data_IF_365397645137
#
_entry.id   IF_365397645137
#
_cell.length_a   1.000
_cell.length_b   1.000
_cell.length_c   1.000
_cell.angle_alpha   90.00
_cell.angle_beta   90.00
_cell.angle_gamma   90.00
#
_symmetry.space_group_name_H-M   'P 1'
#
loop_
_entity.id
_entity.type
_entity.pdbx_description
1 polymer ?
#
# COMPACT_ATOMS: atom_id res chain seq x y z
N UNK A 1 -10.41 -36.45 -20.26
CA UNK A 1 -11.13 -35.78 -21.16
C UNK A 1 -9.66 -34.85 -21.97
N UNK A 2 -9.43 -34.38 -23.08
CA UNK A 2 -8.16 -33.86 -23.99
C UNK A 2 -8.67 -32.40 -23.60
N UNK A 3 -7.88 -31.42 -23.89
CA UNK A 3 -8.18 -30.32 -23.67
C UNK A 3 -8.72 -29.80 -25.25
N UNK A 4 -9.72 -28.89 -25.59
CA UNK A 4 -9.68 -28.52 -26.78
C UNK A 4 -8.37 -27.52 -27.51
N UNK A 5 -8.66 -26.79 -29.03
CA UNK A 5 -7.50 -25.84 -29.46
C UNK A 5 -7.70 -24.35 -28.12
N UNK A 6 -8.80 -24.41 -27.90
CA UNK A 6 -8.72 -22.71 -27.17
C UNK A 6 -8.17 -22.88 -25.79
N UNK A 7 -8.55 -24.18 -25.25
CA UNK A 7 -8.33 -24.58 -23.90
C UNK A 7 -6.50 -24.88 -24.04
N UNK A 8 -5.71 -25.59 -24.52
CA UNK A 8 -4.69 -25.61 -24.96
C UNK A 8 -3.46 -24.46 -24.91
N UNK A 9 -4.36 -23.67 -26.12
CA UNK A 9 -3.61 -22.30 -26.24
C UNK A 9 -3.61 -21.50 -25.13
N UNK A 10 -4.92 -21.10 -23.63
CA UNK A 10 -4.76 -20.73 -23.02
C UNK A 10 -3.47 -21.36 -21.65
N UNK A 11 -3.60 -22.91 -22.16
CA UNK A 11 -3.25 -23.75 -21.07
C UNK A 11 -1.26 -23.39 -20.93
N UNK A 12 -0.99 -23.46 -22.49
CA UNK A 12 -0.02 -23.25 -23.11
C UNK A 12 0.56 -21.79 -22.19
N UNK A 13 -0.30 -20.47 -22.35
CA UNK A 13 0.06 -19.13 -22.11
C UNK A 13 0.16 -18.77 -20.62
N UNK A 14 -0.76 -19.63 -19.70
CA UNK A 14 -0.45 -20.02 -18.47
C UNK A 14 0.69 -20.50 -17.91
N UNK A 15 1.27 -21.72 -18.41
CA UNK A 15 2.70 -22.55 -18.00
C UNK A 15 3.85 -21.94 -18.56
N UNK A 16 3.55 -21.37 -19.85
CA UNK A 16 4.92 -20.03 -20.23
C UNK A 16 4.98 -19.29 -19.57
N UNK A 17 4.31 -18.76 -18.43
CA UNK A 17 4.02 -17.37 -18.53
C UNK A 17 3.30 -16.21 -19.66
N UNK A 18 2.82 -16.24 -20.16
CA UNK A 18 2.78 -15.19 -21.47
C UNK A 18 1.38 -15.26 -21.64
N UNK A 19 0.42 -15.41 -20.83
CA UNK A 19 -0.47 -15.26 -20.93
C UNK A 19 -0.75 -13.32 -20.53
N UNK A 20 -0.58 -12.97 -21.47
CA UNK A 20 -0.78 -11.03 -21.05
C UNK A 20 -1.79 -10.61 -21.93
N UNK A 21 -2.57 -10.29 -20.70
CA UNK A 21 -4.56 -10.24 -21.17
C UNK A 21 -4.74 -8.91 -20.78
N UNK A 22 -2.96 -7.73 -20.11
CA UNK A 22 -3.23 -6.84 -19.73
C UNK A 22 -4.51 -6.43 -18.24
N UNK A 23 -4.64 -7.07 -17.53
CA UNK A 23 -4.95 -7.11 -16.14
C UNK A 23 -4.45 -6.70 -15.08
N UNK A 24 -4.58 -5.72 -14.47
CA UNK A 24 -3.74 -5.63 -13.29
C UNK A 24 -4.36 -6.02 -11.90
N UNK A 25 -3.61 -5.79 -10.97
CA UNK A 25 -4.37 -6.31 -9.66
C UNK A 25 -5.05 -5.36 -8.95
N UNK A 26 -5.36 -4.25 -9.57
CA UNK A 26 -6.10 -3.39 -9.18
C UNK A 26 -7.66 -3.64 -9.91
N UNK A 27 -7.44 -4.19 -11.26
CA UNK A 27 -8.72 -4.52 -11.99
C UNK A 27 -9.25 -5.54 -11.52
N UNK A 28 -8.54 -6.28 -10.82
CA UNK A 28 -8.86 -7.66 -10.29
C UNK A 28 -10.32 -6.87 -8.89
N UNK A 29 -9.05 -6.31 -8.10
CA UNK A 29 -9.87 -5.70 -7.10
C UNK A 29 -11.49 -5.06 -7.30
N UNK A 30 -11.17 -4.20 -8.44
CA UNK A 30 -12.29 -3.28 -8.69
C UNK A 30 -12.98 -4.52 -8.94
N UNK A 31 -12.89 -5.42 -9.99
CA UNK A 31 -13.87 -5.96 -10.28
C UNK A 31 -14.79 -7.00 -9.23
N UNK A 32 -14.28 -7.26 -8.43
CA UNK A 32 -14.62 -8.12 -7.00
C UNK A 32 -15.26 -7.64 -6.39
N UNK A 33 -15.16 -6.20 -6.00
CA UNK A 33 -16.23 -5.30 -5.34
C UNK A 33 -17.23 -5.18 -5.80
N UNK A 34 -17.25 -5.08 -7.30
CA UNK A 34 -17.88 -4.84 -8.12
C UNK A 34 -19.39 -5.38 -8.13
N UNK A 35 -18.43 -7.10 -7.71
CA UNK A 35 -19.26 -8.26 -8.23
C UNK A 35 -20.06 -9.01 -6.87
N UNK A 36 -19.39 -8.80 -5.92
CA UNK A 36 -20.14 -8.49 -3.94
C UNK A 36 -20.60 -7.53 -3.32
N UNK A 37 -20.43 -6.55 -3.93
CA UNK A 37 -20.82 -5.54 -3.31
C UNK A 37 -20.62 -4.70 -2.40
N UNK A 38 -19.11 -4.66 -2.37
CA UNK A 38 -18.29 -4.48 -1.32
C UNK A 38 -16.81 -3.29 -1.11
N UNK A 39 -16.59 -2.56 -0.93
CA UNK A 39 -15.41 -1.64 -0.86
C UNK A 39 -13.93 -2.04 -1.14
N UNK A 40 -13.64 -1.20 -2.24
CA UNK A 40 -12.19 -1.96 -3.06
C UNK A 40 -10.98 -2.20 -1.62
N UNK A 41 -10.99 -1.35 -1.07
CA UNK A 41 -9.69 -1.57 0.01
C UNK A 41 -9.98 -2.36 0.79
N UNK A 42 -11.82 -3.24 1.03
CA UNK A 42 -12.25 -4.71 1.52
C UNK A 42 -11.45 -5.70 0.64
N UNK A 43 -11.70 -5.81 -0.45
CA UNK A 43 -11.29 -6.53 -1.08
C UNK A 43 -9.94 -7.32 -1.33
N UNK A 44 -9.48 -5.13 -1.27
CA UNK A 44 -7.88 -5.38 -1.26
C UNK A 44 -7.16 -6.06 -0.18
N UNK A 45 -7.37 -5.86 1.27
CA UNK A 45 -7.06 -6.59 1.95
C UNK A 45 -7.48 -7.68 2.42
N UNK A 46 -8.47 -8.39 1.85
CA UNK A 46 -8.97 -10.11 2.27
C UNK A 46 -8.36 -10.90 0.88
N UNK A 47 -7.74 -10.50 -0.20
CA UNK A 47 -6.88 -10.94 -0.99
C UNK A 47 -5.44 -10.17 -0.72
N UNK A 48 -5.13 -9.54 -0.16
CA UNK A 48 -3.65 -9.31 0.42
C UNK A 48 -2.90 -9.90 1.06
N UNK A 49 -3.20 -10.73 2.01
CA UNK A 49 -2.63 -11.87 3.07
C UNK A 49 -2.15 -13.26 2.54
N UNK A 50 -1.71 -13.33 3.43
CA UNK A 50 -0.81 -15.17 2.98
C UNK A 50 -2.06 -16.47 3.06
N UNK A 51 -2.66 -15.89 1.85
CA UNK A 51 -3.77 -17.31 1.10
C UNK A 51 -3.06 -18.57 0.20
N UNK A 52 -3.54 -19.41 0.36
CA UNK A 52 -3.26 -20.44 -0.63
C UNK A 52 -4.45 -21.14 -1.47
N UNK A 53 -4.13 -20.59 -3.12
CA UNK A 53 -5.00 -20.91 -3.65
C UNK A 53 -5.60 -22.61 -3.63
N UNK A 54 -4.71 -23.20 -3.13
CA UNK A 54 -5.52 -24.57 -3.33
C UNK A 54 -6.30 -25.00 -1.77
N UNK A 55 -5.91 -24.57 -1.08
CA UNK A 55 -7.02 -24.64 0.48
C UNK A 55 -7.82 -23.57 0.59
N UNK A 56 -7.40 -22.39 0.03
CA UNK A 56 -8.77 -21.11 0.53
C UNK A 56 -9.58 -21.46 -0.59
N UNK A 57 -11.07 -21.62 -0.51
CA UNK A 57 -12.09 -21.25 -0.99
C UNK A 57 -12.42 -19.46 -1.36
N UNK A 58 -13.33 -19.70 -2.33
CA UNK A 58 -13.18 -18.28 -2.81
C UNK A 58 -14.29 -17.60 -1.80
N UNK A 59 -15.45 -17.86 -1.56
CA UNK A 59 -16.30 -17.57 -0.47
C UNK A 59 -15.42 -17.29 0.74
N UNK A 60 -14.50 -17.86 1.00
CA UNK A 60 -13.86 -17.86 2.70
C UNK A 60 -12.89 -16.66 2.33
N UNK A 61 -12.81 -16.41 1.33
CA UNK A 61 -10.95 -15.50 0.89
C UNK A 61 -12.31 -13.92 0.96
N UNK A 62 -13.10 -13.67 0.39
CA UNK A 62 -13.98 -12.93 0.35
C UNK A 62 -14.64 -12.58 1.59
N UNK A 63 -15.17 -13.61 2.54
CA UNK A 63 -16.03 -13.12 3.75
C UNK A 63 -15.15 -11.81 4.34
N UNK A 64 -15.87 -10.60 4.92
CA UNK A 64 -15.09 -9.59 4.87
C UNK A 64 -14.93 -9.92 7.07
N UNK A 65 -14.06 -10.55 7.55
CA UNK A 65 -14.40 -10.23 9.17
C UNK A 65 -14.23 -8.62 9.20
N UNK A 66 -15.49 -7.94 9.58
CA UNK A 66 -15.76 -6.68 9.63
C UNK A 66 -14.68 -5.97 10.65
N UNK A 67 -14.40 -6.38 11.96
CA UNK A 67 -13.50 -6.38 13.01
C UNK A 67 -12.37 -5.88 12.53
N UNK A 68 -11.90 -6.70 11.62
CA UNK A 68 -10.11 -6.71 11.24
C UNK A 68 -10.10 -5.87 9.88
N UNK A 69 -10.72 -5.18 9.09
CA UNK A 69 -11.35 -4.65 7.79
C UNK A 69 -11.05 -3.20 8.72
N UNK A 70 -11.86 -2.77 9.67
CA UNK A 70 -12.29 -1.59 10.22
C UNK A 70 -10.80 -1.06 10.77
N UNK A 71 -10.06 -2.10 11.63
CA UNK A 71 -8.75 -1.57 11.72
C UNK A 71 -7.19 -1.42 10.99
N UNK A 72 -8.11 -2.32 9.40
CA UNK A 72 -6.69 -2.10 8.72
C UNK A 72 -7.08 -0.57 7.37
N UNK A 73 -8.48 0.01 7.54
CA UNK A 73 -8.88 0.73 6.66
C UNK A 73 -8.37 2.21 6.88
N UNK A 74 -7.27 2.40 5.68
CA UNK A 74 -6.80 4.00 5.50
C UNK A 74 -7.98 4.63 5.31
N UNK A 75 -7.27 6.04 6.23
CA UNK A 75 -8.39 7.66 5.35
C UNK A 75 -7.81 7.79 3.98
N UNK A 76 -9.12 8.61 4.02
CA UNK A 76 -8.82 9.19 2.30
C UNK A 76 -7.80 10.04 1.95
N UNK A 77 -6.75 9.81 1.10
CA UNK A 77 -5.59 10.73 0.92
C UNK A 77 -6.13 11.84 0.60
N UNK A 78 -5.81 12.67 1.00
CA UNK A 78 -5.85 14.30 0.67
C UNK A 78 -4.89 14.81 -0.48
N UNK A 79 -4.95 15.15 -0.78
CA UNK A 79 -4.82 16.23 -2.29
C UNK A 79 -4.17 17.25 -2.11
N UNK A 80 -2.88 17.82 -2.94
CA UNK A 80 -2.27 19.25 -3.05
C UNK A 80 -2.68 19.53 -4.57
N UNK A 81 -2.73 20.43 -4.75
CA UNK A 81 -3.10 21.57 -6.17
C UNK A 81 -1.89 22.32 -6.52
N UNK A 82 -1.16 22.35 -7.27
CA UNK A 82 0.03 23.32 -7.99
C UNK A 82 -0.93 24.89 -7.24
N UNK A 83 0.01 25.19 -7.04
CA UNK A 83 -0.17 27.09 -6.70
C UNK A 83 -0.39 27.70 -8.23
N UNK A 84 -1.87 28.53 -8.65
CA UNK A 84 -2.32 29.06 -9.32
C UNK A 84 -1.32 30.82 -9.40
N UNK A 85 -1.63 31.31 -8.29
CA UNK A 85 -0.71 32.20 -8.55
C UNK A 85 0.94 32.08 -8.17
N UNK A 86 1.49 33.29 -8.20
CA UNK A 86 3.14 33.05 -7.31
C UNK A 86 3.30 33.25 -5.87
N UNK A 87 4.23 32.32 -5.16
CA UNK A 87 4.16 32.14 -3.78
C UNK A 87 4.41 33.86 -2.91
N UNK A 88 4.74 35.16 -3.80
CA UNK A 88 4.72 36.51 -3.03
C UNK A 88 3.06 36.84 -2.90
N UNK A 89 2.00 36.33 -3.55
CA UNK A 89 0.87 36.76 -3.05
C UNK A 89 0.10 35.96 -2.27
N UNK A 90 0.85 34.59 -1.47
CA UNK A 90 0.08 33.38 -1.00
C UNK A 90 -0.07 34.04 0.89
N UNK A 91 0.08 35.83 1.01
CA UNK A 91 0.23 36.50 2.04
C UNK A 91 1.88 36.01 2.69
N UNK A 92 1.54 36.23 4.02
CA UNK A 92 2.42 36.55 5.35
C UNK A 92 3.43 34.78 5.11
N UNK A 93 4.48 34.59 4.96
CA UNK A 93 5.52 33.79 4.97
C UNK A 93 4.53 32.63 6.43
N UNK A 94 5.08 33.12 7.83
CA UNK A 94 4.55 32.57 9.00
C UNK A 94 2.95 32.06 8.85
N UNK A 95 2.16 32.16 8.08
CA UNK A 95 1.22 31.55 7.73
C UNK A 95 0.98 30.21 7.18
N UNK A 96 2.70 30.03 6.81
CA UNK A 96 2.05 28.62 6.23
C UNK A 96 3.25 27.48 6.57
N UNK A 97 3.09 26.46 6.76
CA UNK A 97 4.41 25.12 6.99
C UNK A 97 4.63 24.88 5.53
N UNK A 98 5.91 24.80 5.50
CA UNK A 98 6.68 24.43 3.97
C UNK A 98 7.47 22.90 4.27
N UNK A 99 7.22 21.98 3.32
CA UNK A 99 7.96 20.70 3.62
C UNK A 99 8.17 20.09 1.89
N UNK A 100 9.44 19.33 1.78
CA UNK A 100 9.70 19.00 1.07
C UNK A 100 8.75 18.03 0.31
N UNK A 101 8.38 18.56 -1.19
CA UNK A 101 7.99 17.13 -1.99
C UNK A 101 8.83 16.26 -2.11
N UNK A 102 8.47 15.09 -1.42
CA UNK A 102 9.45 13.90 -1.55
C UNK A 102 8.98 12.90 -3.11
N UNK A 103 9.99 12.43 -3.52
CA UNK A 103 9.66 11.24 -4.79
C UNK A 103 9.80 9.97 -4.10
N UNK A 104 8.49 9.67 -4.02
CA UNK A 104 8.67 7.97 -3.28
C UNK A 104 7.23 7.63 -3.63
N UNK A 105 6.84 6.29 -2.78
CA UNK A 105 5.00 6.10 -2.43
C UNK A 105 4.39 6.92 -1.39
N UNK A 106 3.69 7.69 -1.35
CA UNK A 106 2.91 7.89 -0.53
C UNK A 106 1.98 6.79 -0.32
N UNK A 107 2.24 6.86 1.52
CA UNK A 107 1.17 5.48 2.09
C UNK A 107 1.34 6.12 3.54
N UNK A 108 0.24 5.16 4.04
CA UNK A 108 -0.44 5.48 5.27
C UNK A 108 -0.20 4.75 6.48
N UNK A 109 0.99 4.61 7.30
CA UNK A 109 0.94 3.30 8.85
C UNK A 109 -0.30 3.48 9.06
N UNK A 110 -0.43 2.38 9.42
CA UNK A 110 -1.60 2.35 10.40
C UNK A 110 -1.63 1.68 11.55
N UNK A 111 -1.55 1.39 12.86
CA UNK A 111 -1.03 0.72 14.17
C UNK A 111 -2.66 1.14 14.84
N UNK A 112 -2.82 -0.35 14.39
CA UNK A 112 -4.87 -0.47 15.25
C UNK A 112 -4.66 -2.39 15.83
N UNK A 113 -4.91 -1.90 16.83
CA UNK A 113 -5.66 -3.68 17.59
C UNK A 113 -4.15 -3.98 17.76
N UNK A 114 -3.37 -3.54 18.00
CA UNK A 114 -1.71 -4.24 17.82
C UNK A 114 -1.29 -4.41 16.43
N UNK A 115 -1.59 -3.83 15.55
CA UNK A 115 -1.35 -4.80 14.04
C UNK A 115 -1.15 -3.43 13.39
N UNK A 116 0.13 -3.33 12.78
CA UNK A 116 0.37 -2.28 11.77
C UNK A 116 0.09 -2.85 10.03
N UNK A 117 -0.40 -1.48 9.53
CA UNK A 117 -0.95 -1.57 8.30
C UNK A 117 0.20 -0.77 6.79
N UNK A 118 0.05 -0.75 6.49
CA UNK A 118 1.15 0.32 5.36
C UNK A 118 -0.23 0.05 3.90
N UNK A 119 -0.60 0.98 3.84
CA UNK A 119 -1.45 1.09 2.35
C UNK A 119 -0.41 2.72 1.88
N UNK A 120 -0.52 2.11 0.37
CA UNK A 120 -0.59 2.93 -0.57
C UNK A 120 -1.69 3.62 -0.90
N UNK A 121 -1.27 5.21 -1.45
CA UNK A 121 -2.42 5.78 -2.24
C UNK A 121 -3.42 5.01 -3.01
N UNK A 122 -2.37 4.04 -3.44
CA UNK A 122 -3.29 3.18 -4.69
C UNK A 122 -4.30 2.55 -4.26
N UNK A 123 -4.98 2.47 -3.64
CA UNK A 123 -5.72 1.19 -2.21
C UNK A 123 -5.15 -0.08 -2.73
N UNK A 124 -3.93 -0.40 -2.20
CA UNK A 124 -2.91 -1.28 -2.47
C UNK A 124 -2.21 -1.56 -0.93
N UNK A 125 -2.82 -3.28 0.00
CA UNK A 125 -1.81 -2.88 1.28
C UNK A 125 -0.81 -3.28 0.52
N UNK A 126 0.59 -2.92 1.37
CA UNK A 126 1.40 -2.64 1.20
C UNK A 126 2.49 -3.53 2.52
N UNK A 127 1.66 -3.80 3.69
CA UNK A 127 2.24 -4.07 4.94
C UNK A 127 3.52 -5.07 4.40
N UNK A 128 3.28 -6.85 3.81
CA UNK A 128 4.51 -6.99 3.42
C UNK A 128 5.79 -6.57 2.60
N UNK A 129 5.27 -6.05 1.93
CA UNK A 129 6.46 -5.02 1.11
C UNK A 129 7.90 -4.41 1.65
N UNK A 130 6.94 -3.86 3.22
CA UNK A 130 8.06 -2.91 3.85
C UNK A 130 8.57 -3.86 6.01
N UNK A 131 8.79 -5.30 5.67
CA UNK A 131 9.25 -5.70 6.70
C UNK A 131 9.51 -4.67 7.68
N UNK A 132 10.82 -3.63 7.24
CA UNK A 132 11.56 -3.26 8.59
C UNK A 132 10.42 -2.18 9.52
N UNK A 133 9.36 -2.05 8.78
CA UNK A 133 8.35 -1.44 9.32
C UNK A 133 7.69 -1.84 10.46
N UNK A 134 7.76 -3.20 10.75
CA UNK A 134 7.38 -4.15 11.94
C UNK A 134 7.98 -3.39 13.21
N UNK A 135 8.88 -3.23 13.06
CA UNK A 135 9.53 -2.76 14.42
C UNK A 135 8.55 -1.30 15.03
N UNK A 136 7.86 -0.45 14.29
CA UNK A 136 6.96 0.39 15.12
C UNK A 136 5.57 -0.19 15.33
N UNK A 137 5.35 -1.16 15.45
CA UNK A 137 4.33 -2.09 15.92
C UNK A 137 4.70 -1.89 17.65
N UNK A 138 5.57 -1.79 18.10
CA UNK A 138 6.14 -1.52 19.17
C UNK A 138 6.32 -0.58 20.16
N UNK A 139 6.55 0.92 18.85
CA UNK A 139 7.00 2.26 19.47
C UNK A 139 5.68 3.21 18.88
N UNK A 140 4.86 2.56 18.05
CA UNK A 140 3.31 3.82 18.20
C UNK A 140 2.58 2.80 18.68
N UNK A 141 2.02 4.00 19.36
CA UNK A 141 0.61 3.62 20.36
C UNK A 141 -0.28 3.09 19.42
N UNK A 142 -1.09 1.74 20.10
CA UNK A 142 -2.50 1.67 19.73
C UNK A 142 -3.84 3.10 18.91
N UNK A 143 -3.73 3.16 17.60
CA UNK A 143 -4.75 4.02 17.48
C UNK A 143 -4.18 5.23 16.99
N UNK A 144 -2.91 5.08 16.31
CA UNK A 144 -2.47 5.70 15.50
C UNK A 144 -2.38 5.44 14.05
N UNK A 145 -2.89 6.39 13.16
CA UNK A 145 -2.43 6.68 12.17
C UNK A 145 -1.68 8.08 11.14
N UNK A 146 -0.54 7.24 10.57
CA UNK A 146 0.22 8.76 9.81
C UNK A 146 0.17 8.39 8.37
N UNK A 147 0.19 9.82 7.92
CA UNK A 147 0.41 10.01 6.49
C UNK A 147 1.92 10.28 6.04
N UNK A 148 2.54 9.74 5.28
CA UNK A 148 4.00 10.28 4.61
C UNK A 148 4.78 9.35 3.23
N UNK A 149 5.55 9.59 3.03
CA UNK A 149 6.33 9.25 1.99
C UNK A 149 6.94 7.97 2.14
N UNK A 150 7.21 6.75 2.00
CA UNK A 150 7.83 5.97 1.70
C UNK A 150 8.69 6.39 1.04
N UNK A 151 10.06 6.41 1.68
CA UNK A 151 11.13 6.09 0.54
C UNK A 151 12.66 5.88 0.78
N UNK A 152 13.45 5.45 -0.50
CA UNK A 152 14.89 4.96 0.07
C UNK A 152 15.80 5.60 0.71
N UNK A 153 16.15 5.78 1.95
CA UNK A 153 16.91 6.80 2.47
C UNK A 153 18.11 6.12 3.44
N UNK A 154 18.88 6.89 3.71
CA UNK A 154 20.67 6.50 4.56
C UNK A 154 20.45 7.56 5.50
N UNK A 155 20.70 7.07 7.18
CA UNK A 155 20.71 8.14 7.66
C UNK A 155 19.89 9.39 7.89
N UNK A 156 18.62 9.52 7.87
CA UNK A 156 17.77 10.44 7.52
C UNK A 156 18.09 11.07 5.82
N UNK A 157 19.14 10.55 4.71
CA UNK A 157 18.89 11.19 3.89
C UNK A 157 18.53 10.56 2.42
N UNK A 158 17.42 11.29 1.56
CA UNK A 158 17.11 10.33 0.90
C UNK A 158 17.81 9.94 -0.30
N UNK A 159 17.70 8.96 -1.07
CA UNK A 159 18.57 8.17 -2.12
C UNK A 159 17.56 8.05 -3.12
N UNK A 160 18.36 7.92 -4.86
CA UNK A 160 17.42 8.26 -5.74
C UNK A 160 15.73 6.97 -5.52
N UNK A 161 15.00 7.45 -6.20
CA UNK A 161 13.81 6.39 -6.15
C UNK A 161 13.84 5.45 -7.27
N UNK A 162 14.96 5.61 -7.94
CA UNK A 162 15.22 4.21 -8.92
C UNK A 162 16.09 3.19 -8.11
N UNK A 163 16.45 3.47 -6.32
CA UNK A 163 16.95 2.65 -5.53
C UNK A 163 15.79 2.00 -5.08
N UNK A 164 14.76 2.29 -5.12
CA UNK A 164 13.54 1.52 -4.66
C UNK A 164 12.72 0.58 -5.52
N UNK A 165 12.89 0.58 -6.65
CA UNK A 165 12.82 -0.11 -8.00
C UNK A 165 13.43 -1.25 -7.73
N UNK A 166 14.36 -1.32 -7.26
CA UNK A 166 15.07 -2.65 -7.28
C UNK A 166 14.41 -3.17 -6.24
N UNK A 167 13.85 -3.31 -5.54
CA UNK A 167 12.80 -3.95 -4.54
C UNK A 167 11.15 -4.07 -4.66
N UNK A 168 10.86 -2.91 -4.64
CA UNK A 168 9.17 -2.93 -4.66
C UNK A 168 8.95 -3.85 -5.02
N UNK A 169 8.78 -4.21 -6.54
CA UNK A 169 7.88 -5.95 -7.44
C UNK A 169 8.79 -6.94 -6.85
N UNK A 170 9.44 -7.13 -5.49
CA UNK A 170 9.94 -8.18 -5.95
C UNK A 170 8.56 -9.11 -4.48
N UNK A 171 8.41 -10.27 -4.98
CA UNK A 171 8.10 -11.14 -3.72
C UNK A 171 8.36 -11.56 -2.41
N UNK A 172 9.75 -11.44 -2.17
CA UNK A 172 10.51 -11.90 -1.18
C UNK A 172 11.66 -11.11 -1.29
N UNK A 173 11.93 -10.59 -0.20
CA UNK A 173 13.32 -9.55 -0.13
C UNK A 173 14.37 -10.29 0.78
N UNK A 174 15.59 -10.29 0.48
CA UNK A 174 16.72 -10.93 1.26
C UNK A 174 17.34 -9.78 1.78
N UNK A 175 17.69 -10.43 2.87
CA UNK A 175 19.12 -9.19 3.74
C UNK A 175 19.40 -8.37 3.50
N UNK A 176 20.54 -8.78 2.16
CA UNK A 176 20.85 -7.83 1.48
C UNK A 176 20.36 -6.56 0.39
N UNK A 177 19.22 -7.01 -0.15
CA UNK A 177 18.06 -6.20 -0.69
C UNK A 177 17.73 -5.24 0.11
N UNK A 178 17.57 -5.35 1.64
CA UNK A 178 16.87 -4.52 3.21
C UNK A 178 18.46 -3.33 3.20
N UNK A 179 19.87 -3.99 2.72
CA UNK A 179 20.68 -2.95 3.10
C UNK A 179 21.05 -2.54 1.97
N UNK A 180 21.07 -2.65 1.00
CA UNK A 180 21.10 -2.22 -0.57
C UNK A 180 20.18 -0.54 -0.67
N UNK A 181 18.83 -1.35 -0.21
CA UNK A 181 17.60 -0.21 -0.39
C UNK A 181 16.65 -0.36 1.11
N UNK A 182 17.98 0.53 1.97
CA UNK A 182 17.05 0.37 2.88
C UNK A 182 15.74 2.03 2.46
N UNK A 183 14.41 1.08 3.47
CA UNK A 183 13.58 2.08 3.29
C UNK A 183 13.41 2.62 4.89
N UNK A 184 13.08 4.36 4.65
CA UNK A 184 12.07 5.31 5.47
C UNK A 184 11.45 5.95 5.41
N UNK A 185 10.09 5.87 5.84
CA UNK A 185 8.90 6.23 6.20
C UNK A 185 9.09 7.94 6.71
N UNK A 186 9.14 8.87 6.22
CA UNK A 186 9.28 10.39 5.92
C UNK A 186 7.21 10.92 6.27
N UNK A 187 7.20 10.95 7.55
CA UNK A 187 5.72 11.27 8.23
C UNK A 187 5.71 13.08 7.72
N UNK A 188 4.74 13.58 7.37
CA UNK A 188 4.11 14.67 7.49
C UNK A 188 2.69 15.25 7.90
N UNK A 189 2.00 14.08 8.02
CA UNK A 189 0.63 14.26 8.93
C UNK A 189 0.01 13.08 10.49
N UNK A 190 -0.31 13.37 10.75
CA UNK A 190 -0.72 12.24 12.01
C UNK A 190 -2.49 12.64 11.85
N UNK A 191 -2.97 11.79 11.22
CA UNK A 191 -4.34 11.60 10.90
C UNK A 191 -5.36 10.95 12.19
N UNK A 192 -4.93 9.85 12.98
CA UNK A 192 -5.04 9.58 14.05
C UNK A 192 -4.30 9.12 15.47
N UNK A 193 -5.28 9.89 16.87
CA UNK A 193 -3.99 9.26 17.67
C UNK A 193 -4.71 9.46 18.96
N UNK A 194 -4.34 7.89 19.29
CA UNK A 194 -5.15 7.07 20.35
C UNK A 194 -6.76 6.92 20.27
N UNK A 195 -6.23 6.70 19.19
CA UNK A 195 -8.12 6.27 18.46
C UNK A 195 -8.92 7.44 18.46
N UNK A 196 -8.19 8.39 18.27
CA UNK A 196 -9.13 9.84 17.84
C UNK A 196 -8.54 10.08 16.66
N UNK A 197 -9.37 10.32 15.71
CA UNK A 197 -9.34 10.88 14.63
C UNK A 197 -9.32 12.87 14.42
N UNK A 198 -8.02 13.17 14.57
CA UNK A 198 -7.69 14.75 14.57
C UNK A 198 -7.58 15.64 13.11
N UNK A 199 -8.22 14.94 12.06
CA UNK A 199 -8.09 15.19 10.53
C UNK A 199 -8.89 16.86 11.06
#
# INVERSE_FOLDING_TARGET
KALNTNERFVFNKLMSGGFRIGVSQKTIVNALAKTIALDAAVIAHCISGGWNPATTAFETLLQPNATQFDDSKPYPFYLAYPLEEAPANLGEPNAWQAEWKWDGIRGQIIQRNQQLYVWSRGEELMTDKFPEYQALQALLPNGTVIDGEIIPAIAGKPLPFAVMQTRIGRKTITKKQLQEAPITFFAYDLLEWQGVDIR
#
